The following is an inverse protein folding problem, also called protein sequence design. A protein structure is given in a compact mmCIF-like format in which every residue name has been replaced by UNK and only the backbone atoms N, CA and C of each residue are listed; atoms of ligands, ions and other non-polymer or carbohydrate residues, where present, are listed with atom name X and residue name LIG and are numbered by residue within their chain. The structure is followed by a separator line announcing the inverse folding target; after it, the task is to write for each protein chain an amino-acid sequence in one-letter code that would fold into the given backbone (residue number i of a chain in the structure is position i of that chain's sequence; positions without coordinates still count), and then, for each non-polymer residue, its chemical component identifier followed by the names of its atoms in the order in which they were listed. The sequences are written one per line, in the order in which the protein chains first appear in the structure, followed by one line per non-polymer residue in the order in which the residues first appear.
data_IF_138041208338
#
_entry.id   IF_138041208338
#
_cell.length_a   1.000
_cell.length_b   1.000
_cell.length_c   1.000
_cell.angle_alpha   90.00
_cell.angle_beta   90.00
_cell.angle_gamma   90.00
#
_symmetry.space_group_name_H-M   'P 1'
#
loop_
_entity.id
_entity.type
_entity.pdbx_description
1 polymer ?
#
# COMPACT_ATOMS: atom_id res chain seq x y z
N UNK A 1 12.06 37.75 -58.31
CA UNK A 1 12.07 36.66 -58.35
C UNK A 1 12.93 36.33 -56.88
N UNK A 2 13.21 36.05 -55.47
CA UNK A 2 14.16 36.34 -54.59
C UNK A 2 13.88 36.57 -53.17
N UNK A 3 12.93 36.02 -52.46
CA UNK A 3 12.59 36.30 -51.25
C UNK A 3 13.84 35.72 -50.25
N UNK A 4 13.91 36.69 -49.17
CA UNK A 4 15.33 36.35 -48.57
C UNK A 4 15.17 35.09 -47.54
N UNK A 5 16.11 34.19 -48.08
CA UNK A 5 16.21 32.73 -47.64
C UNK A 5 17.60 32.77 -46.25
N UNK A 6 17.89 34.24 -46.12
CA UNK A 6 18.85 34.56 -44.55
C UNK A 6 17.26 35.08 -43.71
N UNK A 7 16.17 35.27 -43.84
CA UNK A 7 15.94 35.30 -42.53
C UNK A 7 14.73 34.25 -42.26
N UNK A 8 14.71 33.26 -42.65
CA UNK A 8 13.89 32.55 -43.10
C UNK A 8 14.90 31.10 -41.90
N UNK A 9 15.91 31.12 -42.46
CA UNK A 9 16.70 30.14 -41.50
C UNK A 9 17.36 31.06 -40.24
N UNK A 10 17.57 31.81 -39.93
CA UNK A 10 17.84 32.71 -38.94
C UNK A 10 16.34 32.58 -37.67
N UNK A 11 15.11 32.68 -38.01
CA UNK A 11 13.69 32.15 -37.71
C UNK A 11 13.73 30.59 -36.91
N UNK A 12 14.03 30.02 -38.28
CA UNK A 12 14.35 28.48 -37.79
C UNK A 12 14.95 27.88 -36.82
N UNK A 13 16.62 28.76 -36.74
CA UNK A 13 17.82 28.73 -35.81
C UNK A 13 17.28 29.26 -34.45
N UNK A 14 16.39 30.39 -34.45
CA UNK A 14 15.70 30.74 -33.31
C UNK A 14 14.90 30.22 -32.34
N UNK A 15 13.75 29.20 -33.44
CA UNK A 15 12.73 28.41 -32.79
C UNK A 15 13.27 27.08 -32.60
N UNK A 16 14.09 26.68 -33.08
CA UNK A 16 15.52 25.33 -32.44
C UNK A 16 15.43 25.42 -31.45
N UNK A 17 16.22 26.81 -31.28
CA UNK A 17 17.00 27.40 -29.96
C UNK A 17 16.25 27.16 -28.41
N UNK A 18 15.18 28.16 -28.84
CA UNK A 18 13.89 27.91 -28.00
C UNK A 18 12.81 26.56 -27.41
N UNK A 19 13.51 25.38 -28.43
CA UNK A 19 12.66 24.24 -27.99
C UNK A 19 13.38 23.71 -27.27
N UNK A 20 15.06 23.69 -27.07
CA UNK A 20 15.78 23.50 -26.45
C UNK A 20 16.00 23.40 -24.88
N UNK A 21 15.43 25.28 -24.38
CA UNK A 21 15.36 25.54 -23.52
C UNK A 21 14.24 25.05 -22.51
N UNK A 22 13.18 24.60 -23.12
CA UNK A 22 12.31 23.51 -22.59
C UNK A 22 12.24 22.53 -22.05
N UNK A 23 13.17 21.76 -22.30
CA UNK A 23 13.69 20.45 -21.75
C UNK A 23 14.44 20.50 -20.72
N UNK A 24 13.75 21.23 -19.66
CA UNK A 24 14.14 20.39 -18.26
C UNK A 24 14.14 19.57 -17.86
N UNK A 25 14.80 17.91 -17.79
CA UNK A 25 14.75 17.23 -16.77
C UNK A 25 15.14 17.43 -15.64
N UNK A 26 13.82 18.36 -14.82
CA UNK A 26 14.79 18.86 -13.46
C UNK A 26 13.40 18.73 -12.96
N UNK A 27 12.89 18.03 -13.04
CA UNK A 27 11.87 17.51 -11.92
C UNK A 27 12.73 16.31 -11.38
N UNK A 28 13.64 16.83 -10.31
CA UNK A 28 14.55 15.54 -9.00
C UNK A 28 12.72 15.91 -8.37
N UNK A 29 12.35 15.23 -8.38
CA UNK A 29 11.26 14.27 -7.34
C UNK A 29 12.35 13.68 -6.47
N UNK A 30 12.46 14.28 -5.25
CA UNK A 30 12.82 14.19 -3.89
C UNK A 30 12.09 12.95 -3.51
N UNK A 31 12.40 11.82 -3.76
CA UNK A 31 11.69 10.40 -3.80
C UNK A 31 12.23 10.18 -2.31
N UNK A 32 11.59 11.12 -1.46
CA UNK A 32 12.26 10.54 -0.12
C UNK A 32 11.83 9.03 0.60
N UNK A 33 13.27 8.69 1.31
CA UNK A 33 12.85 7.64 1.62
C UNK A 33 11.79 6.82 2.16
N UNK A 34 11.34 5.55 1.60
CA UNK A 34 9.81 5.58 2.68
C UNK A 34 10.17 5.17 4.19
N UNK A 35 9.68 6.24 4.94
CA UNK A 35 9.57 6.02 6.39
C UNK A 35 9.08 4.66 6.56
N UNK A 36 10.58 4.06 7.31
CA UNK A 36 10.96 2.68 8.24
C UNK A 36 10.34 3.18 9.56
N UNK A 37 9.32 2.44 9.89
CA UNK A 37 8.58 2.58 11.44
C UNK A 37 8.15 0.97 11.09
N UNK A 38 8.12 0.54 13.07
CA UNK A 38 7.18 -0.28 13.57
C UNK A 38 5.90 -0.62 13.47
N UNK A 39 5.54 -1.93 13.93
CA UNK A 39 3.34 -2.05 13.64
C UNK A 39 3.12 -0.72 14.62
N UNK A 40 2.47 -0.53 14.36
CA UNK A 40 1.12 0.40 15.25
C UNK A 40 -0.16 0.08 14.62
N UNK A 41 -0.87 -0.40 15.57
CA UNK A 41 -2.30 -0.42 15.75
C UNK A 41 -3.05 0.64 14.80
N UNK A 42 -3.82 0.27 14.26
CA UNK A 42 -4.97 0.85 13.71
C UNK A 42 -6.45 -0.04 14.32
N UNK A 43 -6.48 -0.47 14.51
CA UNK A 43 -7.73 -1.82 14.91
C UNK A 43 -6.84 -3.18 15.25
N UNK A 44 -7.70 -2.91 16.58
CA UNK A 44 -7.27 -4.23 17.76
C UNK A 44 -8.52 -5.00 18.17
N UNK A 45 -8.35 -6.49 18.18
CA UNK A 45 -9.77 -7.07 18.61
C UNK A 45 -10.04 -6.70 19.64
N UNK A 46 -11.55 -6.52 19.52
CA UNK A 46 -12.71 -6.48 20.66
C UNK A 46 -13.49 -7.48 21.40
N UNK A 47 -13.80 -7.98 22.49
CA UNK A 47 -14.48 -8.84 23.39
C UNK A 47 -16.01 -8.44 22.17
N UNK A 48 -16.34 -9.88 21.57
CA UNK A 48 -17.70 -9.75 21.26
C UNK A 48 -18.27 -11.17 21.52
N UNK A 49 -19.45 -11.24 21.42
CA UNK A 49 -20.64 -12.55 21.53
C UNK A 49 -20.83 -13.17 20.48
N UNK A 50 -20.83 -14.42 20.31
CA UNK A 50 -21.13 -15.29 19.17
C UNK A 50 -22.91 -15.58 19.62
N UNK A 51 -23.90 -15.63 18.66
CA UNK A 51 -25.08 -16.19 19.63
C UNK A 51 -24.73 -17.29 18.86
N UNK A 52 -25.41 -18.20 19.34
CA UNK A 52 -25.30 -19.59 19.25
C UNK A 52 -26.36 -20.19 18.18
N UNK A 53 -27.76 -19.03 17.89
CA UNK A 53 -28.65 -19.31 16.95
C UNK A 53 -28.24 -18.51 15.65
N UNK A 54 -26.76 -18.08 15.65
CA UNK A 54 -26.56 -17.67 14.20
C UNK A 54 -26.77 -17.99 13.03
N UNK A 55 -26.87 -17.71 12.35
CA UNK A 55 -27.03 -18.65 10.89
C UNK A 55 -25.73 -18.41 9.93
N UNK A 56 -25.01 -17.42 10.72
CA UNK A 56 -23.48 -17.30 10.18
C UNK A 56 -22.74 -18.37 10.62
N UNK A 57 -21.81 -18.91 9.55
CA UNK A 57 -20.58 -19.75 10.39
C UNK A 57 -19.34 -19.77 10.27
N UNK A 58 -19.03 -18.49 11.43
CA UNK A 58 -17.89 -18.41 11.50
C UNK A 58 -17.89 -16.64 11.78
N UNK A 59 -16.64 -16.03 13.07
CA UNK A 59 -16.50 -14.96 13.40
C UNK A 59 -15.63 -14.91 13.51
N UNK A 60 -14.83 -13.14 12.81
CA UNK A 60 -13.98 -12.37 12.61
C UNK A 60 -13.56 -11.84 13.83
N UNK A 61 -11.93 -11.63 14.48
CA UNK A 61 -11.45 -11.06 15.35
C UNK A 61 -10.47 -10.24 14.32
N UNK A 62 -10.81 -8.83 14.27
CA UNK A 62 -10.17 -7.74 13.20
C UNK A 62 -8.83 -7.68 13.93
N UNK A 63 -8.09 -7.62 13.02
CA UNK A 63 -6.30 -6.66 13.54
C UNK A 63 -5.75 -6.15 13.09
N UNK A 64 -5.30 -5.07 12.64
CA UNK A 64 -4.85 -4.21 11.48
C UNK A 64 -3.68 -3.41 12.32
N UNK A 65 -2.51 -3.67 11.73
CA UNK A 65 -1.33 -2.62 12.27
C UNK A 65 -0.50 -1.88 10.47
N UNK A 66 -0.45 -0.57 10.79
CA UNK A 66 0.42 -0.13 10.01
C UNK A 66 1.88 -0.19 10.26
N UNK A 67 2.84 -0.60 9.38
CA UNK A 67 3.91 -0.75 9.09
C UNK A 67 4.94 -0.86 8.16
N UNK A 68 6.16 -0.14 8.15
CA UNK A 68 7.01 -0.26 6.88
C UNK A 68 8.76 -0.67 7.36
N UNK A 69 8.88 -2.06 6.67
CA UNK A 69 8.04 -3.26 5.65
C UNK A 69 6.61 -3.78 6.38
N UNK A 70 5.60 -4.00 5.72
CA UNK A 70 4.45 -4.61 6.06
C UNK A 70 4.58 -5.79 7.56
N UNK A 71 3.88 -5.68 8.53
CA UNK A 71 3.77 -6.15 9.53
C UNK A 71 3.08 -7.88 9.43
N UNK A 72 3.99 -8.90 10.34
CA UNK A 72 3.45 -10.16 10.80
C UNK A 72 2.58 -10.52 11.60
N UNK A 73 1.57 -11.17 11.40
CA UNK A 73 0.62 -11.26 12.77
C UNK A 73 0.71 -12.56 13.44
N UNK A 74 0.34 -12.59 14.20
CA UNK A 74 0.42 -14.51 15.52
C UNK A 74 -0.63 -13.59 15.85
N UNK A 75 -1.56 -15.07 16.66
CA UNK A 75 -2.60 -14.44 17.08
C UNK A 75 -1.70 -15.86 18.45
N UNK A 76 -2.66 -15.43 20.31
CA UNK A 76 -2.65 -16.40 21.26
C UNK A 76 -4.10 -16.31 21.64
N UNK A 77 -4.35 -17.92 21.82
CA UNK A 77 -5.39 -18.31 22.81
C UNK A 77 -4.78 -18.19 24.42
N UNK A 78 -5.51 -17.31 25.24
CA UNK A 78 -5.20 -17.61 26.94
C UNK A 78 -3.39 -17.53 27.19
N UNK A 79 -2.74 -16.22 25.91
CA UNK A 79 -1.11 -16.45 26.34
C UNK A 79 -0.39 -17.44 25.21
N UNK A 80 -0.92 -18.85 25.11
CA UNK A 80 -0.19 -19.58 24.16
C UNK A 80 -0.60 -19.27 22.78
N UNK A 81 0.58 -19.37 21.52
CA UNK A 81 0.53 -19.13 20.54
C UNK A 81 -0.29 -20.25 19.53
N UNK A 82 -1.37 -19.73 18.89
CA UNK A 82 -1.77 -20.40 18.30
C UNK A 82 -1.59 -21.04 16.61
N UNK A 83 -1.57 -22.57 16.65
CA UNK A 83 -1.05 -22.99 15.31
C UNK A 83 -2.09 -22.95 14.56
N UNK A 84 -2.06 -21.93 13.05
CA UNK A 84 -3.29 -21.50 12.25
C UNK A 84 -2.85 -22.15 10.80
N UNK A 85 -2.72 -23.51 10.96
CA UNK A 85 -2.17 -24.26 10.03
C UNK A 85 -3.90 -24.52 8.63
N UNK A 86 -3.23 -24.36 7.45
CA UNK A 86 -4.02 -24.61 6.38
C UNK A 86 -4.97 -26.18 6.64
N UNK A 87 -6.35 -25.38 7.03
CA UNK A 87 -7.49 -26.63 6.70
C UNK A 87 -7.71 -26.55 8.15
N UNK A 88 -6.68 -25.96 9.59
CA UNK A 88 -7.84 -25.47 10.71
C UNK A 88 -8.95 -24.89 10.68
N UNK A 89 -10.02 -25.14 11.85
CA UNK A 89 -10.71 -24.26 11.87
C UNK A 89 -10.35 -22.61 11.96
N UNK A 90 -9.28 -22.84 12.72
CA UNK A 90 -8.68 -21.15 13.05
C UNK A 90 -7.69 -20.85 11.62
N UNK A 91 -8.30 -19.60 11.09
CA UNK A 91 -7.26 -18.94 9.72
C UNK A 91 -6.71 -17.10 10.28
N UNK A 92 -5.89 -17.15 9.38
CA UNK A 92 -5.05 -15.93 9.82
C UNK A 92 -5.64 -15.23 7.96
N UNK A 93 -5.88 -14.33 8.19
CA UNK A 93 -6.67 -13.65 7.09
C UNK A 93 -6.08 -12.33 7.17
N UNK A 94 -4.89 -11.73 6.25
CA UNK A 94 -4.51 -10.08 6.02
C UNK A 94 -4.68 -9.91 8.01
N UNK A 95 -4.24 -10.51 9.03
CA UNK A 95 -3.87 -10.53 10.01
C UNK A 95 -5.18 -10.69 11.12
N UNK A 96 -6.46 -10.65 10.85
CA UNK A 96 -7.45 -10.92 11.03
C UNK A 96 -7.34 -12.53 11.17
N UNK A 97 -7.90 -13.00 12.55
CA UNK A 97 -8.62 -14.16 13.04
C UNK A 97 -9.52 -14.64 12.91
N UNK A 98 -9.99 -15.54 11.69
CA UNK A 98 -10.99 -16.19 11.48
C UNK A 98 -11.57 -17.08 12.22
N UNK A 99 -12.74 -17.95 12.57
CA UNK A 99 -12.66 -18.73 13.50
C UNK A 99 -14.14 -19.48 12.68
N UNK A 100 -14.05 -20.61 11.98
CA UNK A 100 -14.94 -21.74 11.28
C UNK A 100 -15.56 -22.14 12.65
N UNK A 101 -16.65 -22.06 12.23
CA UNK A 101 -18.55 -23.07 13.15
C UNK A 101 -17.88 -22.67 14.65
N UNK A 102 -17.86 -21.50 15.06
CA UNK A 102 -17.39 -21.21 16.72
C UNK A 102 -17.97 -21.88 17.44
#
# INVERSE_FOLDING_TARGET
MGAPARKRASLLLLLLATMALVSSPGWSFSQGTPATFGPVFEEQPVGLLFPEESAEDQVTLACRARASPPATYRWKMNGTEMNLEPGSRHQLMGGNLVIMSP
#
